data_IF_711213599469
#
_entry.id   IF_711213599469
#
_cell.length_a   1.000
_cell.length_b   1.000
_cell.length_c   1.000
_cell.angle_alpha   90.00
_cell.angle_beta   90.00
_cell.angle_gamma   90.00
#
_symmetry.space_group_name_H-M   'P 1'
#
loop_
_entity.id
_entity.type
_entity.pdbx_description
1 polymer ?
#
# COMPACT_ATOMS: atom_id res chain seq x y z
N UNK A 1 -0.32 -4.45 8.63
CA UNK A 1 -1.83 -4.53 7.59
C UNK A 1 -2.13 -3.70 8.13
N UNK A 2 -2.87 -2.73 7.15
CA UNK A 2 -4.25 -1.74 7.00
C UNK A 2 -5.42 -2.38 6.71
N UNK A 3 -6.60 -2.42 7.55
CA UNK A 3 -8.18 -2.69 6.92
C UNK A 3 -8.88 -1.66 7.06
N UNK A 4 -9.39 -1.26 6.48
CA UNK A 4 -10.67 -0.39 6.31
C UNK A 4 -12.13 -0.98 6.51
N UNK A 5 -11.92 -2.19 6.98
CA UNK A 5 -13.26 -3.08 7.17
C UNK A 5 -13.86 -3.42 6.42
N UNK A 6 -13.81 -3.23 4.96
CA UNK A 6 -14.13 -3.71 3.68
C UNK A 6 -13.00 -4.45 2.78
N UNK A 7 -11.70 -3.73 2.82
CA UNK A 7 -10.69 -4.81 2.04
C UNK A 7 -9.25 -4.37 2.99
N UNK A 8 -8.44 -5.23 3.17
CA UNK A 8 -7.14 -4.97 3.46
C UNK A 8 -5.93 -4.76 2.39
N UNK A 9 -5.11 -4.01 3.08
CA UNK A 9 -3.84 -3.71 2.07
C UNK A 9 -2.44 -3.24 3.29
N UNK A 10 -1.70 -4.32 1.91
CA UNK A 10 -0.14 -4.10 2.55
C UNK A 10 0.65 -2.79 2.40
N UNK A 11 1.25 -2.03 3.31
CA UNK A 11 1.87 -1.03 3.32
C UNK A 11 3.03 -1.62 3.37
N UNK A 12 4.21 -0.88 2.26
CA UNK A 12 5.41 -1.12 2.11
C UNK A 12 6.04 0.46 2.70
N UNK A 13 6.71 0.52 4.12
CA UNK A 13 7.09 1.83 4.85
C UNK A 13 8.16 2.26 4.18
N UNK A 14 8.98 1.67 3.15
CA UNK A 14 10.26 2.29 2.66
C UNK A 14 10.13 3.36 1.94
N UNK A 15 11.52 4.33 1.71
CA UNK A 15 11.32 5.49 1.79
C UNK A 15 10.05 6.17 1.69
N UNK A 16 9.04 5.67 3.04
CA UNK A 16 8.12 7.21 3.63
C UNK A 16 8.44 8.40 4.11
N UNK A 17 7.54 9.16 4.25
CA UNK A 17 7.80 10.36 5.16
C UNK A 17 6.74 10.11 6.09
N UNK A 18 6.80 9.66 7.40
CA UNK A 18 6.67 9.22 8.90
C UNK A 18 6.08 10.60 9.42
N UNK A 19 4.82 10.61 9.98
CA UNK A 19 4.68 11.53 10.22
C UNK A 19 3.15 11.39 11.64
N UNK A 20 3.84 11.08 13.11
CA UNK A 20 3.53 10.44 14.12
C UNK A 20 2.92 11.59 15.20
N UNK A 21 2.35 11.19 15.86
CA UNK A 21 1.56 11.92 16.91
C UNK A 21 2.37 12.10 18.07
N UNK A 22 3.23 11.02 18.76
CA UNK A 22 4.31 10.44 19.42
C UNK A 22 5.79 10.71 19.10
N UNK A 23 6.31 11.63 19.97
CA UNK A 23 7.77 12.31 19.53
C UNK A 23 8.12 12.03 20.54
N UNK A 24 9.16 11.32 20.82
CA UNK A 24 10.31 11.07 21.72
C UNK A 24 11.66 11.65 21.65
N UNK A 25 12.07 12.40 22.39
CA UNK A 25 13.44 13.06 22.41
C UNK A 25 14.04 12.43 23.59
N UNK A 26 15.40 12.51 24.24
CA UNK A 26 15.92 11.96 24.85
C UNK A 26 17.54 12.00 24.58
N UNK A 27 17.98 12.11 25.25
CA UNK A 27 19.61 12.67 25.33
C UNK A 27 20.35 11.16 26.05
N UNK A 28 21.85 11.16 24.96
CA UNK A 28 22.73 10.03 25.88
C UNK A 28 24.30 10.78 25.54
N UNK A 29 25.15 9.27 25.89
CA UNK A 29 26.81 9.63 26.05
C UNK A 29 27.10 9.05 24.69
N UNK A 30 26.62 7.58 24.38
CA UNK A 30 26.97 6.99 23.30
C UNK A 30 26.28 7.76 21.74
N UNK A 31 26.97 6.81 20.80
CA UNK A 31 26.32 7.21 19.44
C UNK A 31 25.00 6.52 18.93
N UNK A 32 25.23 4.82 19.56
CA UNK A 32 24.14 3.88 19.65
C UNK A 32 23.88 3.39 21.04
N UNK A 33 22.30 3.70 21.72
CA UNK A 33 22.10 3.80 22.78
C UNK A 33 21.56 1.71 23.05
N UNK A 34 21.79 1.60 23.58
CA UNK A 34 21.29 0.10 23.73
C UNK A 34 20.17 -0.14 24.05
N UNK A 35 19.30 0.50 24.78
CA UNK A 35 18.55 0.91 25.68
C UNK A 35 17.63 2.09 25.49
N UNK A 36 16.20 2.07 25.17
CA UNK A 36 15.42 2.78 25.03
C UNK A 36 14.58 3.27 26.57
N UNK A 37 15.43 5.02 26.87
CA UNK A 37 14.87 5.12 28.40
C UNK A 37 13.97 5.68 27.90
N UNK A 38 12.52 4.74 27.84
CA UNK A 38 11.36 5.99 27.71
C UNK A 38 10.34 6.60 28.94
N UNK A 39 11.34 6.23 30.02
CA UNK A 39 10.53 6.43 31.27
C UNK A 39 11.42 7.53 31.89
N UNK A 40 12.70 7.91 32.10
CA UNK A 40 13.76 8.57 32.69
C UNK A 40 13.67 9.95 32.44
N UNK A 41 12.77 10.62 33.97
CA UNK A 41 12.44 11.70 34.06
C UNK A 41 13.64 12.49 33.25
N UNK A 42 12.94 13.71 32.51
CA UNK A 42 14.09 14.75 31.80
C UNK A 42 14.62 15.61 32.64
N UNK A 43 15.45 15.01 33.69
CA UNK A 43 16.08 15.96 34.99
C UNK A 43 17.64 16.65 34.11
N UNK A 44 17.10 17.74 33.82
CA UNK A 44 17.65 19.38 33.14
C UNK A 44 19.35 19.42 33.68
N UNK A 45 19.54 18.99 34.45
CA UNK A 45 20.68 18.68 35.61
C UNK A 45 21.85 17.34 34.72
N UNK A 46 20.99 16.93 33.53
CA UNK A 46 22.27 16.09 33.35
C UNK A 46 22.50 16.46 31.79
N UNK A 47 22.28 17.53 31.29
CA UNK A 47 22.54 18.25 29.77
C UNK A 47 24.02 18.29 29.96
N UNK A 48 25.00 18.70 30.87
CA UNK A 48 25.97 19.10 30.65
C UNK A 48 27.25 18.11 29.99
N UNK A 49 27.13 16.26 30.88
CA UNK A 49 27.46 15.47 30.06
C UNK A 49 27.10 14.63 28.73
N UNK A 50 26.02 14.85 28.05
CA UNK A 50 25.48 14.46 27.35
C UNK A 50 25.66 14.79 26.10
N UNK A 51 25.95 13.99 24.66
CA UNK A 51 26.86 14.79 23.66
C UNK A 51 25.49 14.60 22.35
N UNK A 52 24.63 13.10 22.57
CA UNK A 52 23.85 12.86 21.98
C UNK A 52 22.04 13.36 21.91
N UNK A 53 21.83 13.43 20.92
CA UNK A 53 20.05 14.01 21.01
C UNK A 53 19.56 13.09 19.82
N UNK A 54 18.87 11.82 20.63
CA UNK A 54 17.76 10.73 20.22
C UNK A 54 16.06 11.35 19.88
N UNK A 55 15.67 11.06 18.59
CA UNK A 55 14.61 11.37 18.64
C UNK A 55 13.66 9.78 17.92
N UNK A 56 13.09 9.60 18.32
CA UNK A 56 11.64 8.56 18.44
C UNK A 56 10.52 9.17 17.54
N UNK A 57 9.89 8.37 16.94
CA UNK A 57 8.65 8.69 16.50
C UNK A 57 7.49 7.63 16.47
N UNK A 58 7.08 7.22 17.07
CA UNK A 58 5.95 5.96 17.86
C UNK A 58 4.74 6.28 16.93
N UNK A 59 4.02 5.41 16.32
CA UNK A 59 3.03 4.75 15.80
C UNK A 59 2.51 3.55 16.65
N UNK A 60 1.30 4.14 17.90
CA UNK A 60 0.83 3.22 18.30
C UNK A 60 -0.05 2.53 17.62
N UNK A 61 -0.73 1.12 18.03
CA UNK A 61 -1.72 0.03 17.39
C UNK A 61 -3.13 1.00 18.00
N UNK A 62 -4.17 0.80 17.06
CA UNK A 62 -5.08 1.04 16.68
C UNK A 62 -5.61 2.47 16.54
N UNK A 63 -4.18 3.40 16.35
CA UNK A 63 -4.34 5.03 15.72
C UNK A 63 -4.93 4.62 14.22
N UNK A 64 -5.55 5.96 13.86
CA UNK A 64 -6.21 6.00 12.34
C UNK A 64 -5.05 6.37 11.40
N UNK A 65 -4.32 5.50 10.56
CA UNK A 65 -3.49 5.66 9.93
C UNK A 65 -4.29 6.47 7.93
N UNK A 66 -3.67 7.85 8.12
CA UNK A 66 -3.50 8.44 6.84
C UNK A 66 -2.67 8.10 5.68
N UNK A 67 -2.28 7.21 4.69
CA UNK A 67 -1.33 7.01 3.65
C UNK A 67 -2.14 7.55 2.21
N UNK A 68 -1.02 8.23 1.96
CA UNK A 68 -0.37 8.86 0.44
C UNK A 68 0.33 7.91 -0.12
N UNK A 69 0.47 7.14 -1.08
CA UNK A 69 1.29 6.67 -2.15
C UNK A 69 0.72 5.70 -3.15
N UNK A 70 2.12 5.29 -4.56
CA UNK A 70 0.98 4.20 -5.58
C UNK A 70 0.30 2.94 -4.70
N UNK A 71 -0.90 3.42 -5.14
CA UNK A 71 -1.63 1.96 -5.20
C UNK A 71 -1.37 0.78 -6.16
N UNK A 72 -0.92 -0.34 -5.85
CA UNK A 72 -0.92 -1.37 -6.83
C UNK A 72 -1.62 -2.55 -6.35
N UNK A 73 -2.37 -3.16 -7.31
CA UNK A 73 -2.93 -4.56 -6.98
C UNK A 73 -2.13 -5.23 -6.99
N UNK A 74 -1.76 -6.24 -6.79
CA UNK A 74 -0.86 -7.75 -7.19
C UNK A 74 -1.39 -8.58 -7.33
N UNK A 75 -2.39 -8.67 -8.94
CA UNK A 75 -3.20 -9.94 -8.67
C UNK A 75 -1.70 -10.69 -9.14
N UNK A 76 -1.82 -11.66 -8.19
CA UNK A 76 -1.12 -13.28 -8.50
C UNK A 76 -1.95 -13.96 -10.10
N UNK A 77 -2.40 -13.42 -10.90
CA UNK A 77 -2.17 -13.44 -12.44
C UNK A 77 -1.06 -13.82 -12.89
N UNK A 78 -0.73 -15.11 -12.56
CA UNK A 78 0.27 -15.86 -14.04
C UNK A 78 -0.45 -15.41 -14.97
N UNK A 79 -0.18 -14.17 -15.69
CA UNK A 79 -0.10 -14.17 -17.25
C UNK A 79 -0.55 -14.53 -17.97
N UNK A 80 -0.97 -16.20 -18.04
CA UNK A 80 -1.04 -17.39 -18.56
C UNK A 80 -2.22 -17.48 -19.19
N UNK A 81 -1.97 -16.62 -20.63
CA UNK A 81 -3.27 -16.55 -21.75
C UNK A 81 -3.73 -18.10 -21.54
N UNK A 82 -5.37 -18.39 -21.85
CA UNK A 82 -5.85 -19.67 -22.19
C UNK A 82 -4.93 -20.74 -23.41
N UNK A 83 -4.43 -19.94 -23.85
CA UNK A 83 -3.47 -20.86 -25.14
C UNK A 83 -1.95 -21.13 -24.61
N UNK A 84 -1.27 -20.87 -23.64
CA UNK A 84 -0.54 -20.91 -22.83
C UNK A 84 -1.01 -22.22 -22.42
N UNK A 85 -2.15 -22.11 -21.60
CA UNK A 85 -2.63 -23.43 -20.61
C UNK A 85 -2.77 -24.16 -21.26
N UNK A 86 -3.23 -24.58 -22.93
CA UNK A 86 -3.82 -25.10 -23.98
C UNK A 86 -1.89 -25.87 -24.32
N UNK A 87 -0.99 -25.00 -24.49
CA UNK A 87 0.23 -25.74 -25.00
C UNK A 87 0.65 -26.11 -24.37
N UNK A 88 0.80 -26.09 -22.74
CA UNK A 88 1.22 -26.58 -21.66
C UNK A 88 0.86 -27.85 -21.52
N UNK A 89 -0.98 -28.45 -22.06
CA UNK A 89 -1.58 -29.48 -21.76
C UNK A 89 -1.21 -30.13 -22.77
N UNK A 90 -0.83 -29.80 -24.26
CA UNK A 90 -0.76 -30.35 -25.66
C UNK A 90 0.92 -30.85 -24.89
N UNK A 91 1.58 -30.27 -24.77
CA UNK A 91 2.95 -30.70 -24.34
C UNK A 91 3.06 -31.84 -23.21
N UNK A 92 2.57 -31.84 -21.89
CA UNK A 92 2.15 -32.75 -21.13
C UNK A 92 1.83 -34.02 -21.71
N UNK A 93 0.47 -34.31 -22.54
CA UNK A 93 0.28 -35.33 -23.56
C UNK A 93 1.17 -35.73 -24.42
N UNK A 94 2.37 -35.01 -25.47
CA UNK A 94 3.04 -35.23 -25.55
C UNK A 94 4.25 -35.94 -24.64
N UNK A 95 4.21 -36.02 -23.91
CA UNK A 95 5.08 -36.29 -22.71
C UNK A 95 5.10 -38.04 -22.23
N UNK A 96 3.36 -37.92 -22.12
CA UNK A 96 2.61 -39.43 -22.11
C UNK A 96 2.30 -40.00 -23.08
N UNK A 97 2.82 -40.40 -24.20
CA UNK A 97 2.96 -41.26 -25.30
C UNK A 97 1.31 -42.20 -24.85
N UNK A 98 1.36 -43.16 -23.67
CA UNK A 98 0.93 -44.15 -24.05
C UNK A 98 -0.72 -43.57 -23.31
N UNK A 99 -0.69 -42.42 -22.29
CA UNK A 99 -2.28 -41.90 -22.41
C UNK A 99 -2.54 -41.15 -23.34
N UNK A 100 -1.49 -40.58 -24.23
CA UNK A 100 -1.74 -39.92 -25.48
C UNK A 100 -2.83 -40.87 -26.52
N UNK A 101 -2.06 -42.11 -26.79
CA UNK A 101 -2.64 -43.08 -28.16
C UNK A 101 -4.26 -43.48 -27.29
N UNK A 102 -3.84 -44.00 -26.04
CA UNK A 102 -5.30 -44.62 -25.45
C UNK A 102 -6.49 -43.76 -25.67
N UNK A 103 -6.27 -42.50 -25.00
CA UNK A 103 -7.89 -41.24 -25.33
C UNK A 103 -7.74 -40.78 -27.25
N UNK A 104 -6.60 -40.86 -27.94
CA UNK A 104 -7.07 -40.29 -29.52
C UNK A 104 -6.37 -40.95 -30.52
N UNK A 105 -6.05 -41.98 -30.49
CA UNK A 105 -5.64 -43.24 -31.12
C UNK A 105 -6.68 -43.79 -31.57
N UNK A 106 -7.96 -43.46 -32.61
CA UNK A 106 -9.30 -44.29 -32.52
C UNK A 106 -9.05 -45.71 -33.18
N UNK A 107 -8.15 -45.77 -34.82
CA UNK A 107 -7.75 -46.63 -35.67
C UNK A 107 -6.99 -47.21 -34.83
N UNK A 108 -6.09 -47.45 -33.93
CA UNK A 108 -5.59 -48.67 -33.33
C UNK A 108 -4.49 -48.63 -33.81
N UNK A 109 -3.49 -47.77 -34.70
CA UNK A 109 -2.54 -48.23 -35.33
C UNK A 109 -1.26 -48.07 -35.14
N UNK A 110 -1.64 -47.44 -33.54
CA UNK A 110 0.07 -47.00 -32.50
C UNK A 110 0.43 -45.84 -32.98
N UNK A 111 0.01 -44.91 -33.96
CA UNK A 111 -0.13 -43.44 -33.89
C UNK A 111 -0.76 -42.65 -33.75
N UNK A 112 -0.55 -41.18 -33.83
CA UNK A 112 -1.55 -40.02 -33.90
C UNK A 112 -1.57 -39.47 -35.13
N UNK A 113 -2.81 -39.70 -36.20
CA UNK A 113 -2.82 -39.24 -37.58
C UNK A 113 -2.95 -37.59 -37.28
N UNK A 114 -3.12 -37.44 -38.35
CA UNK A 114 -3.25 -35.24 -38.33
C UNK A 114 -5.00 -35.17 -37.90
N UNK A 115 -5.48 -36.07 -38.08
CA UNK A 115 -7.08 -35.99 -37.72
C UNK A 115 -7.52 -36.18 -36.30
N UNK A 116 -6.97 -37.13 -35.76
CA UNK A 116 -6.88 -37.00 -34.34
C UNK A 116 -5.94 -36.09 -33.53
N UNK A 117 -4.85 -35.45 -34.14
CA UNK A 117 -4.00 -34.44 -33.68
C UNK A 117 -4.93 -33.30 -33.34
N UNK A 118 -5.87 -33.38 -34.46
CA UNK A 118 -7.00 -31.82 -34.30
C UNK A 118 -7.96 -32.30 -33.76
N UNK A 119 -8.62 -33.76 -33.03
CA UNK A 119 -9.70 -33.73 -31.82
C UNK A 119 -9.00 -33.52 -30.74
N UNK A 120 -7.47 -33.56 -30.73
CA UNK A 120 -6.40 -33.41 -29.56
C UNK A 120 -6.32 -32.37 -28.85
N UNK A 121 -6.20 -31.38 -30.29
CA UNK A 121 -6.31 -29.90 -29.70
C UNK A 121 -7.59 -28.97 -29.89
N UNK A 122 -8.67 -30.07 -30.06
CA UNK A 122 -10.12 -29.51 -29.66
C UNK A 122 -10.44 -29.51 -28.14
N UNK A 123 -9.67 -30.92 -28.14
CA UNK A 123 -10.30 -31.19 -26.27
C UNK A 123 -9.38 -30.43 -25.28
N UNK A 124 -8.20 -30.22 -25.81
CA UNK A 124 -7.18 -29.52 -24.95
C UNK A 124 -7.67 -28.07 -25.08
N UNK A 125 -8.27 -27.45 -25.84
CA UNK A 125 -8.47 -25.81 -26.08
C UNK A 125 -9.96 -25.97 -25.08
N UNK A 126 -10.69 -26.50 -24.94
CA UNK A 126 -12.13 -26.41 -23.79
C UNK A 126 -11.30 -27.04 -22.89
N UNK A 127 -10.68 -27.77 -22.18
CA UNK A 127 -10.18 -28.09 -20.97
C UNK A 127 -9.53 -26.72 -20.79
N UNK A 128 -8.51 -26.19 -21.54
CA UNK A 128 -7.97 -25.27 -20.78
C UNK A 128 -8.89 -23.92 -20.61
N UNK A 129 -10.11 -23.96 -21.39
CA UNK A 129 -11.01 -22.67 -21.05
C UNK A 129 -11.61 -23.17 -20.03
N UNK A 130 -11.55 -24.40 -19.55
CA UNK A 130 -12.37 -24.89 -18.50
C UNK A 130 -11.44 -24.48 -16.98
N UNK A 131 -10.49 -24.82 -16.88
CA UNK A 131 -9.27 -24.54 -16.42
C UNK A 131 -8.86 -22.83 -16.19
N UNK A 132 -9.30 -22.67 -16.94
CA UNK A 132 -9.02 -20.59 -16.84
C UNK A 132 -10.02 -19.92 -16.25
N UNK A 133 -11.88 -20.64 -16.61
CA UNK A 133 -12.51 -20.51 -16.18
C UNK A 133 -13.07 -20.70 -14.47
N UNK A 134 -12.25 -22.01 -14.26
CA UNK A 134 -12.30 -22.65 -12.56
C UNK A 134 -11.61 -22.07 -11.43
N UNK A 135 -10.55 -21.73 -12.80
CA UNK A 135 -8.99 -21.02 -12.03
C UNK A 135 -9.74 -20.01 -10.91
N UNK A 136 -8.99 -20.22 -9.11
CA UNK A 136 -9.81 -19.55 -8.08
C UNK A 136 -9.22 -18.44 -8.39
N UNK A 137 -9.78 -17.13 -8.52
CA UNK A 137 -9.28 -15.85 -8.62
C UNK A 137 -8.45 -15.51 -7.06
N UNK A 138 -7.17 -15.95 -7.26
CA UNK A 138 -6.33 -15.54 -6.09
C UNK A 138 -6.35 -14.21 -5.49
N UNK A 139 -6.58 -14.00 -4.46
CA UNK A 139 -6.92 -12.68 -4.01
C UNK A 139 -5.97 -11.58 -4.60
N UNK A 140 -6.20 -10.92 -4.89
CA UNK A 140 -5.40 -9.70 -5.42
C UNK A 140 -4.87 -8.70 -3.79
N UNK A 141 -3.00 -9.26 -3.88
CA UNK A 141 -2.94 -8.52 -2.52
C UNK A 141 -2.71 -6.83 -3.08
N UNK A 142 -3.39 -5.97 -2.45
CA UNK A 142 -3.02 -4.37 -2.69
C UNK A 142 -2.57 -4.24 -2.13
N UNK A 143 -1.56 -3.58 -2.80
CA UNK A 143 -0.27 -2.99 -1.71
C UNK A 143 0.23 -1.43 -2.41
N UNK A 144 0.26 -0.57 -1.25
CA UNK A 144 0.72 0.91 -1.42
C UNK A 144 2.11 0.72 -1.05
N UNK A 145 3.03 1.50 -1.84
CA UNK A 145 4.15 1.66 -2.01
C UNK A 145 4.71 2.94 -2.38
N UNK A 146 5.91 3.34 -2.10
CA UNK A 146 6.70 4.79 -3.10
C UNK A 146 6.06 4.93 -4.07
N UNK A 147 5.91 5.92 -5.18
CA UNK A 147 5.44 6.41 -6.37
C UNK A 147 7.16 5.66 -6.91
N UNK A 148 7.03 5.15 -8.43
CA UNK A 148 8.29 4.81 -9.08
C UNK A 148 8.71 6.86 -9.48
N UNK A 149 8.00 7.70 -10.09
CA UNK A 149 7.75 8.69 -10.12
C UNK A 149 8.02 9.87 -8.90
N UNK A 150 9.68 10.04 -8.57
CA UNK A 150 10.23 10.53 -7.50
C UNK A 150 9.65 11.94 -7.21
N UNK A 151 8.48 12.19 -8.01
CA UNK A 151 8.13 13.69 -7.39
C UNK A 151 6.67 13.50 -6.49
N UNK A 152 6.42 12.81 -6.32
CA UNK A 152 5.05 12.33 -5.98
C UNK A 152 5.24 11.82 -4.13
N UNK A 153 4.82 12.65 -3.12
CA UNK A 153 4.89 12.70 -1.93
C UNK A 153 4.43 11.26 -1.39
N UNK A 154 5.25 10.82 -0.52
CA UNK A 154 4.99 9.26 -0.09
C UNK A 154 4.89 9.41 1.59
N UNK A 155 3.75 9.52 2.05
CA UNK A 155 3.07 10.11 3.36
C UNK A 155 2.47 9.25 4.19
N UNK A 156 2.92 8.91 5.17
CA UNK A 156 2.35 7.93 6.30
C UNK A 156 2.45 8.90 7.64
N UNK A 157 0.60 9.10 7.97
CA UNK A 157 0.24 10.01 8.49
C UNK A 157 -0.59 9.55 9.72
N UNK A 158 -0.59 9.90 11.52
CA UNK A 158 -1.53 9.42 11.88
C UNK A 158 -2.17 10.46 12.38
N UNK A 159 -2.48 11.77 11.25
CA UNK A 159 -3.32 12.35 11.84
C UNK A 159 -4.32 12.58 10.65
N UNK A 160 -5.65 12.18 11.57
CA UNK A 160 -6.67 12.42 10.39
C UNK A 160 -6.95 14.12 9.73
N UNK A 161 -6.90 14.13 8.69
CA UNK A 161 -6.83 15.45 8.06
C UNK A 161 -8.39 16.44 8.68
N UNK A 162 -9.06 15.44 8.95
CA UNK A 162 -10.47 16.19 9.43
C UNK A 162 -10.25 17.17 10.57
N UNK A 163 -9.59 17.16 11.62
CA UNK A 163 -9.31 17.81 12.68
C UNK A 163 -8.32 18.79 12.60
N UNK A 164 -7.75 18.85 11.32
CA UNK A 164 -6.59 19.76 10.93
C UNK A 164 -7.97 21.02 10.72
N UNK A 165 -8.42 20.26 9.54
CA UNK A 165 -9.53 21.63 9.04
C UNK A 165 -10.82 22.51 10.02
N UNK A 166 -10.73 21.51 11.14
CA UNK A 166 -11.96 22.52 12.19
C UNK A 166 -10.84 23.53 12.84
N UNK A 167 -9.69 23.02 13.26
CA UNK A 167 -8.85 24.20 13.59
C UNK A 167 -8.80 25.72 12.73
N UNK A 168 -7.84 25.24 11.66
CA UNK A 168 -7.89 26.66 10.72
C UNK A 168 -8.70 27.04 10.33
N UNK A 169 -10.12 26.46 10.14
CA UNK A 169 -11.56 27.64 10.00
C UNK A 169 -11.97 27.73 11.19
N UNK A 170 -11.35 27.60 12.71
CA UNK A 170 -11.45 28.25 13.54
C UNK A 170 -10.67 29.82 13.60
N UNK A 171 -9.25 29.48 13.43
CA UNK A 171 -8.16 30.11 13.03
C UNK A 171 -9.08 31.83 12.01
N UNK A 172 -9.33 31.15 10.41
CA UNK A 172 -9.93 31.88 9.94
C UNK A 172 -10.51 32.36 10.36
N UNK A 173 -12.38 32.17 10.46
CA UNK A 173 -13.26 32.81 11.62
C UNK A 173 -12.89 33.88 12.26
N UNK A 174 -11.74 33.37 13.87
CA UNK A 174 -11.16 34.36 14.19
C UNK A 174 -10.40 35.64 13.99
N UNK A 175 -9.81 35.57 12.74
CA UNK A 175 -8.73 36.69 11.97
C UNK A 175 -9.82 37.17 11.16
N UNK A 176 -11.25 37.18 10.34
CA UNK A 176 -11.89 37.56 9.66
C UNK A 176 -12.86 38.82 11.09
N UNK A 177 -13.13 38.26 12.04
CA UNK A 177 -13.42 39.00 12.82
C UNK A 177 -12.62 39.70 13.40
N UNK A 178 -11.25 39.96 13.60
CA UNK A 178 -10.22 40.89 14.24
C UNK A 178 -10.11 42.10 13.20
N UNK A 179 -10.41 41.65 12.01
CA UNK A 179 -10.20 42.20 10.79
C UNK A 179 -11.24 42.96 10.44
N UNK A 180 -12.41 42.75 10.40
CA UNK A 180 -14.01 43.84 10.96
C UNK A 180 -13.80 44.99 11.82
N UNK A 181 -13.31 43.97 13.01
CA UNK A 181 -13.25 45.19 14.19
C UNK A 181 -12.16 46.05 14.06
N UNK A 182 -10.87 46.12 13.54
CA UNK A 182 -10.00 46.85 13.07
C UNK A 182 -10.09 47.66 12.05
N UNK A 183 -10.95 47.23 10.79
CA UNK A 183 -11.62 48.11 9.93
C UNK A 183 -12.98 49.33 10.95
N UNK A 184 -13.34 49.01 11.66
CA UNK A 184 -14.71 49.79 12.24
C UNK A 184 -13.79 50.63 12.79
N UNK A 185 -13.11 50.13 13.79
CA UNK A 185 -12.07 51.26 14.73
C UNK A 185 -10.92 52.09 13.69
N UNK A 186 -10.74 51.91 12.68
CA UNK A 186 -10.47 52.87 12.13
C UNK A 186 -11.21 53.96 11.58
N UNK A 187 -12.41 53.62 10.64
CA UNK A 187 -13.29 54.42 10.63
C UNK A 187 -14.21 55.28 11.75
N UNK A 188 -14.24 54.48 12.94
CA UNK A 188 -14.68 55.32 14.09
C UNK A 188 -13.48 56.78 14.19
N UNK A 189 -12.47 56.12 14.16
CA UNK A 189 -11.01 57.14 14.32
C UNK A 189 -11.26 58.08 13.41
N UNK A 190 -11.36 57.82 12.29
CA UNK A 190 -11.38 58.71 11.13
C UNK A 190 -12.72 60.46 11.33
N UNK A 191 -13.93 59.16 12.07
CA UNK A 191 -15.11 59.74 12.24
C UNK A 191 -15.00 60.70 13.57
N UNK A 192 -14.19 60.68 14.84
CA UNK A 192 -13.92 61.60 15.88
C UNK A 192 -12.95 62.78 15.67
N UNK A 193 -11.98 62.34 14.71
CA UNK A 193 -10.91 63.59 14.31
C UNK A 193 -11.06 64.41 13.31
N UNK A 194 -13.07 64.54 12.85
CA UNK A 194 -12.95 65.31 11.63
C UNK A 194 -14.25 66.02 12.00
#
# INVERSE_FOLDING_TARGET
MLSDGTNSCLVDPDGAKIQSDIKLVWYGSTEWPTTTKILESQSILNIASKHYRYQERLILPRQSLYIIGQFRTLSSHTNQSVRQVMLDLIDNWKKDKLQLLTRFDTNKDGEIDQEEWESARLAAQLQAQQIYLERPVEQAVSIITKPDISQRPFIISVYPQKRLIKKYRQIAFSAFTLCLVLMGYIVWLMQTYH
#
